data_IF_187713640663
#
_entry.id   IF_187713640663
#
_cell.length_a   1.000
_cell.length_b   1.000
_cell.length_c   1.000
_cell.angle_alpha   90.00
_cell.angle_beta   90.00
_cell.angle_gamma   90.00
#
_symmetry.space_group_name_H-M   'P 1'
#
loop_
_entity.id
_entity.type
_entity.pdbx_description
1 polymer ?
#
# COMPACT_ATOMS: atom_id res chain seq x y z
N UNK A 1 2.13 48.44 68.93
CA UNK A 1 2.92 47.55 67.63
C UNK A 1 2.46 47.09 67.25
N UNK A 2 1.57 47.63 65.88
CA UNK A 2 1.02 47.05 65.00
C UNK A 2 1.68 46.79 63.66
N UNK A 3 1.91 45.45 62.95
CA UNK A 3 2.48 45.08 61.97
C UNK A 3 1.89 43.38 61.00
N UNK A 4 0.71 43.50 61.06
CA UNK A 4 -0.16 42.36 60.45
C UNK A 4 -0.20 42.64 59.16
N UNK A 5 0.97 42.51 58.29
CA UNK A 5 0.84 42.94 57.10
C UNK A 5 0.34 41.48 56.53
N UNK A 6 -0.67 41.28 56.11
CA UNK A 6 -2.23 40.76 55.40
C UNK A 6 -1.57 41.14 53.76
N UNK A 7 -1.23 40.23 52.79
CA UNK A 7 -1.05 40.46 51.61
C UNK A 7 -2.59 40.83 51.40
N UNK A 8 -3.24 41.47 51.38
CA UNK A 8 -5.04 42.06 51.04
C UNK A 8 -4.15 41.65 49.62
N UNK A 9 -4.86 39.91 49.17
CA UNK A 9 -4.75 39.55 48.14
C UNK A 9 -5.95 40.24 47.02
N UNK A 10 -5.42 40.88 46.48
CA UNK A 10 -5.65 41.60 45.02
C UNK A 10 -6.56 39.97 44.25
N UNK A 11 -7.49 39.35 44.73
CA UNK A 11 -8.10 38.53 43.77
C UNK A 11 -8.95 39.60 43.01
N UNK A 12 -8.38 40.16 42.31
CA UNK A 12 -9.53 41.25 41.27
C UNK A 12 -10.02 39.97 40.08
N UNK A 13 -10.98 40.15 39.60
CA UNK A 13 -11.91 39.35 38.49
C UNK A 13 -10.58 39.25 37.40
N UNK A 14 -9.71 40.00 36.93
CA UNK A 14 -8.73 39.83 36.07
C UNK A 14 -7.79 39.01 36.52
N UNK A 15 -7.19 38.49 37.37
CA UNK A 15 -6.57 37.53 37.95
C UNK A 15 -6.94 36.14 37.58
N UNK A 16 -8.41 36.37 38.55
CA UNK A 16 -9.22 34.79 37.75
C UNK A 16 -9.18 34.59 36.10
N UNK A 17 -9.73 35.53 35.36
CA UNK A 17 -10.07 35.68 34.23
C UNK A 17 -8.60 35.11 33.00
N UNK A 18 -7.57 35.77 33.31
CA UNK A 18 -6.36 35.17 33.04
C UNK A 18 -5.91 34.24 33.32
N UNK A 19 -5.94 33.19 34.56
CA UNK A 19 -5.91 31.89 34.97
C UNK A 19 -7.13 31.25 33.86
N UNK A 20 -8.23 31.81 33.80
CA UNK A 20 -8.83 30.82 33.26
C UNK A 20 -8.39 30.69 31.74
N UNK A 21 -8.37 31.94 31.15
CA UNK A 21 -7.84 32.03 29.98
C UNK A 21 -6.00 30.89 29.82
N UNK A 22 -5.70 30.52 30.53
CA UNK A 22 -4.26 30.18 30.70
C UNK A 22 -4.80 28.63 30.62
N UNK A 23 -5.83 28.06 31.71
CA UNK A 23 -6.01 26.86 31.64
C UNK A 23 -7.03 26.50 30.46
N UNK A 24 -7.84 26.93 29.74
CA UNK A 24 -8.54 26.75 28.47
C UNK A 24 -7.65 26.79 27.65
N UNK A 25 -6.41 27.67 27.50
CA UNK A 25 -5.48 27.39 26.27
C UNK A 25 -4.38 26.33 26.31
N UNK A 26 -3.97 25.64 28.23
CA UNK A 26 -3.52 24.73 28.27
C UNK A 26 -4.12 23.46 27.27
N UNK A 27 -5.32 23.44 28.07
CA UNK A 27 -6.21 22.04 27.56
C UNK A 27 -6.44 21.91 26.45
N UNK A 28 -6.64 23.27 25.44
CA UNK A 28 -6.42 22.96 24.15
C UNK A 28 -5.84 22.45 23.49
N UNK A 29 -4.72 23.24 23.95
CA UNK A 29 -3.19 22.58 23.42
C UNK A 29 -2.43 21.37 23.92
N UNK A 30 -2.94 20.72 24.73
CA UNK A 30 -2.98 19.04 25.31
C UNK A 30 -3.66 18.30 24.01
N UNK A 31 -4.42 19.04 24.03
CA UNK A 31 -6.33 18.39 22.74
C UNK A 31 -5.24 17.97 21.64
N UNK A 32 -4.84 19.11 20.94
CA UNK A 32 -4.17 19.00 19.53
C UNK A 32 -3.33 18.49 19.72
N UNK A 33 -1.91 18.42 20.49
CA UNK A 33 -0.74 17.78 20.39
C UNK A 33 -1.51 16.04 21.00
N UNK A 34 -2.15 15.90 21.28
CA UNK A 34 -2.90 14.56 21.52
C UNK A 34 -3.54 13.88 20.36
N UNK A 35 -3.98 14.78 19.86
CA UNK A 35 -4.45 14.19 18.01
C UNK A 35 -3.53 14.23 17.38
N UNK A 36 -2.27 15.19 17.23
CA UNK A 36 -0.91 15.22 16.31
C UNK A 36 -0.22 13.71 16.47
N UNK A 37 -0.21 13.37 17.72
CA UNK A 37 0.52 12.40 18.26
C UNK A 37 -0.13 11.17 17.91
N UNK A 38 -2.00 10.95 18.13
CA UNK A 38 -2.56 10.16 17.10
C UNK A 38 -2.65 9.42 16.10
N UNK A 39 -2.40 11.12 15.18
CA UNK A 39 -2.57 10.76 13.82
C UNK A 39 -1.20 10.48 13.49
N UNK A 40 -0.01 11.02 13.87
CA UNK A 40 1.32 10.14 13.47
C UNK A 40 1.74 8.87 13.69
N UNK A 41 1.15 8.87 15.47
CA UNK A 41 0.95 7.12 15.44
C UNK A 41 0.06 6.22 15.08
N UNK A 42 -0.66 6.09 14.39
CA UNK A 42 -1.84 6.23 13.23
C UNK A 42 -1.52 5.85 11.89
N UNK A 43 -0.39 6.65 11.37
CA UNK A 43 -0.09 6.81 10.27
C UNK A 43 1.41 5.80 10.50
N UNK A 44 1.91 5.73 11.74
CA UNK A 44 3.01 4.93 11.74
C UNK A 44 2.58 3.26 12.26
N UNK A 45 1.40 3.09 12.48
CA UNK A 45 0.82 1.53 12.89
C UNK A 45 0.83 0.91 11.13
N UNK A 46 1.37 1.00 10.24
CA UNK A 46 1.53 0.30 9.20
C UNK A 46 3.02 0.39 9.08
N UNK A 47 3.85 -0.59 9.79
CA UNK A 47 4.62 -0.97 9.61
C UNK A 47 5.24 -2.27 9.79
N UNK A 48 3.92 -3.15 10.04
CA UNK A 48 4.28 -4.58 10.18
C UNK A 48 4.12 -5.63 9.31
N UNK A 49 4.35 -5.01 7.93
CA UNK A 49 4.05 -6.14 6.86
C UNK A 49 5.65 -6.55 6.97
N UNK A 50 6.86 -6.73 7.15
CA UNK A 50 7.92 -7.53 7.21
C UNK A 50 8.41 -8.58 8.46
N UNK A 51 7.44 -8.89 8.56
CA UNK A 51 7.28 -9.90 9.28
C UNK A 51 7.55 -11.39 8.73
N UNK A 52 7.03 -11.34 7.43
CA UNK A 52 6.82 -12.78 6.35
C UNK A 52 7.72 -12.79 5.38
N UNK A 53 8.78 -12.09 5.06
CA UNK A 53 9.97 -12.33 4.52
C UNK A 53 10.97 -13.36 4.65
N UNK A 54 11.34 -13.76 5.87
CA UNK A 54 12.10 -14.72 7.12
C UNK A 54 11.95 -16.12 5.84
N UNK A 55 11.52 -16.60 5.20
CA UNK A 55 11.25 -17.73 4.01
C UNK A 55 12.61 -17.12 3.17
N UNK A 56 13.39 -16.68 3.08
CA UNK A 56 14.68 -17.22 2.83
C UNK A 56 16.32 -18.12 3.13
N UNK A 57 15.61 -18.83 3.53
CA UNK A 57 16.30 -19.66 4.23
C UNK A 57 16.32 -20.96 3.05
N UNK A 58 17.05 -20.92 1.86
CA UNK A 58 17.48 -21.79 1.09
C UNK A 58 18.35 -22.90 1.97
N UNK A 59 17.37 -24.06 1.67
CA UNK A 59 18.09 -25.53 2.23
C UNK A 59 17.90 -26.08 -0.10
N UNK A 60 18.49 -25.25 -0.71
CA UNK A 60 20.06 -26.35 -0.87
C UNK A 60 19.48 -28.19 -0.83
N UNK A 61 19.71 -28.78 -2.28
CA UNK A 61 20.10 -29.02 -3.71
C UNK A 61 20.09 -29.72 -4.45
N UNK A 62 19.51 -29.83 -5.82
CA UNK A 62 20.57 -30.20 -6.89
C UNK A 62 20.18 -31.41 -7.25
N UNK A 63 19.85 -32.51 -8.48
CA UNK A 63 19.26 -32.32 -9.31
C UNK A 63 18.70 -33.49 -10.01
N UNK A 64 17.96 -33.82 -10.53
CA UNK A 64 17.86 -34.93 -11.66
C UNK A 64 18.57 -36.26 -11.91
N UNK A 65 17.96 -37.55 -11.76
CA UNK A 65 17.78 -39.11 -12.63
C UNK A 65 17.26 -40.02 -12.35
N UNK A 66 16.57 -40.68 -13.55
CA UNK A 66 16.45 -42.12 -13.17
C UNK A 66 15.25 -42.74 -12.73
N UNK A 67 14.53 -43.74 -13.03
CA UNK A 67 13.98 -44.67 -13.97
C UNK A 67 12.62 -45.15 -13.37
N UNK A 68 11.67 -45.14 -14.48
CA UNK A 68 11.02 -46.24 -15.46
C UNK A 68 11.09 -47.15 -14.59
N UNK A 69 9.87 -47.74 -13.66
CA UNK A 69 8.99 -49.09 -13.57
C UNK A 69 7.56 -48.36 -14.55
N UNK A 70 7.27 -48.68 -15.52
CA UNK A 70 7.37 -50.73 -15.86
C UNK A 70 6.76 -51.37 -15.26
N UNK A 71 5.15 -51.21 -15.87
CA UNK A 71 4.11 -52.36 -15.97
C UNK A 71 3.71 -52.95 -15.23
N UNK A 72 2.27 -53.23 -14.36
CA UNK A 72 1.40 -53.60 -14.91
C UNK A 72 -0.22 -53.43 -14.92
N UNK A 73 -1.18 -53.45 -15.56
CA UNK A 73 -3.12 -53.61 -15.56
C UNK A 73 -3.37 -53.33 -14.56
N UNK A 74 -4.45 -52.45 -14.93
CA UNK A 74 -5.79 -53.26 -14.96
C UNK A 74 -7.05 -52.14 -15.46
N UNK A 75 -7.68 -52.14 -16.48
CA UNK A 75 -8.59 -51.54 -16.45
C UNK A 75 -8.90 -49.92 -17.23
N UNK A 76 -9.48 -49.67 -18.19
CA UNK A 76 -9.66 -48.41 -19.35
C UNK A 76 -10.63 -47.61 -18.18
N UNK A 77 -10.08 -46.30 -18.20
CA UNK A 77 -11.16 -45.37 -18.54
C UNK A 77 -10.44 -43.67 -18.71
N UNK A 78 -11.01 -43.11 -19.16
CA UNK A 78 -10.87 -41.71 -20.14
C UNK A 78 -9.98 -41.25 -19.19
N UNK A 79 -8.68 -40.20 -19.26
CA UNK A 79 -8.39 -39.87 -20.80
C UNK A 79 -8.13 -38.43 -20.52
N UNK A 80 -6.84 -38.21 -20.59
CA UNK A 80 -5.66 -37.07 -20.84
C UNK A 80 -5.20 -35.92 -19.46
N UNK A 81 -3.93 -36.76 -19.49
CA UNK A 81 -2.57 -36.09 -18.73
C UNK A 81 -2.45 -34.36 -19.22
N UNK A 82 -3.07 -33.29 -19.20
CA UNK A 82 -2.25 -32.32 -19.79
C UNK A 82 -0.98 -31.58 -19.28
N UNK A 83 -0.42 -32.49 -19.99
CA UNK A 83 1.26 -31.89 -19.90
C UNK A 83 1.08 -30.24 -19.99
N UNK A 84 1.90 -29.67 -18.97
CA UNK A 84 2.34 -28.39 -18.78
C UNK A 84 3.48 -27.99 -19.59
N UNK A 85 3.66 -27.20 -20.90
CA UNK A 85 4.78 -26.79 -21.54
C UNK A 85 5.01 -25.32 -20.71
N UNK A 86 6.16 -25.44 -19.96
CA UNK A 86 7.12 -24.32 -19.66
C UNK A 86 7.96 -23.94 -20.63
N UNK A 87 7.57 -23.13 -21.80
CA UNK A 87 8.28 -22.73 -22.78
C UNK A 87 7.68 -21.04 -23.19
N UNK A 88 9.34 -20.47 -22.87
CA UNK A 88 9.29 -19.10 -23.48
C UNK A 88 9.31 -19.02 -24.96
N UNK A 89 8.18 -18.75 -25.34
CA UNK A 89 7.91 -17.79 -26.75
C UNK A 89 6.59 -17.16 -26.69
N UNK A 90 6.71 -15.95 -26.15
CA UNK A 90 5.43 -14.59 -26.80
C UNK A 90 5.48 -15.00 -28.50
N UNK A 91 4.61 -15.97 -29.01
CA UNK A 91 3.54 -15.89 -29.56
C UNK A 91 2.28 -16.27 -29.68
N UNK A 92 1.52 -15.71 -29.98
CA UNK A 92 -0.14 -16.39 -30.71
C UNK A 92 -0.46 -16.55 -28.81
N UNK A 93 -1.05 -15.44 -28.35
CA UNK A 93 -2.31 -15.75 -27.17
C UNK A 93 -3.35 -16.10 -27.99
N UNK A 94 -4.08 -17.12 -27.91
CA UNK A 94 -5.47 -17.62 -28.31
C UNK A 94 -6.59 -16.17 -27.50
N UNK A 95 -6.54 -15.34 -28.60
CA UNK A 95 -8.22 -14.89 -28.18
C UNK A 95 -8.79 -15.46 -27.71
N UNK A 96 -9.03 -14.39 -26.40
CA UNK A 96 -10.39 -14.80 -25.43
C UNK A 96 -11.52 -14.17 -26.33
N UNK A 97 -12.30 -15.38 -26.68
CA UNK A 97 -13.07 -15.19 -28.14
C UNK A 97 -14.23 -14.75 -26.81
N UNK A 98 -14.64 -14.02 -26.20
CA UNK A 98 -15.83 -12.99 -25.74
C UNK A 98 -15.42 -12.24 -24.90
N UNK A 99 -13.64 -11.16 -24.69
CA UNK A 99 -13.59 -10.19 -25.00
C UNK A 99 -13.97 -9.36 -26.02
N UNK A 100 -15.81 -9.15 -26.23
CA UNK A 100 -15.78 -7.94 -27.12
C UNK A 100 -14.43 -6.73 -27.28
N UNK A 101 -14.11 -6.80 -28.53
CA UNK A 101 -13.43 -5.53 -28.92
C UNK A 101 -13.92 -3.89 -28.32
N UNK A 102 -14.14 -3.81 -27.26
CA UNK A 102 -14.63 -2.42 -26.73
C UNK A 102 -13.83 -2.06 -27.08
N UNK A 103 -13.43 -0.65 -28.23
CA UNK A 103 -12.45 0.42 -27.91
C UNK A 103 -12.92 1.21 -27.02
N UNK A 104 -12.20 1.50 -25.90
CA UNK A 104 -12.84 2.88 -24.92
C UNK A 104 -12.80 3.67 -25.59
N UNK A 105 -13.65 4.70 -25.72
CA UNK A 105 -13.96 6.01 -25.87
C UNK A 105 -12.72 6.61 -25.34
N UNK A 106 -11.60 7.34 -25.94
CA UNK A 106 -10.37 8.07 -25.84
C UNK A 106 -11.02 9.39 -24.74
N UNK A 107 -10.14 9.76 -23.44
CA UNK A 107 -10.83 11.11 -22.94
C UNK A 107 -8.81 11.53 -22.71
N UNK A 108 -8.57 12.47 -23.55
CA UNK A 108 -7.38 13.25 -23.30
C UNK A 108 -6.86 14.23 -21.86
N UNK A 109 -7.84 13.84 -20.87
CA UNK A 109 -7.75 14.55 -19.79
C UNK A 109 -7.03 13.33 -19.01
N UNK A 110 -7.33 12.62 -19.08
CA UNK A 110 -7.47 11.28 -18.18
C UNK A 110 -6.22 10.06 -18.83
N UNK A 111 -5.96 10.30 -20.02
CA UNK A 111 -4.96 9.10 -20.62
C UNK A 111 -3.59 9.70 -20.30
N UNK A 112 -2.49 8.94 -19.47
CA UNK A 112 -1.21 8.93 -19.35
C UNK A 112 -0.73 7.98 -20.00
N UNK A 113 -0.06 8.46 -20.76
CA UNK A 113 1.34 7.94 -21.88
C UNK A 113 1.97 6.47 -20.96
N UNK A 114 1.71 5.60 -21.93
CA UNK A 114 2.45 4.13 -21.14
C UNK A 114 3.88 4.31 -20.86
N UNK A 115 4.59 4.85 -22.01
CA UNK A 115 6.22 5.18 -21.32
C UNK A 115 6.18 5.80 -20.60
N UNK A 116 5.74 7.05 -19.71
CA UNK A 116 5.70 7.43 -18.44
C UNK A 116 5.39 6.76 -17.57
N UNK A 117 4.80 5.51 -17.49
CA UNK A 117 4.26 4.53 -16.63
C UNK A 117 5.50 3.59 -16.16
N UNK A 118 5.82 3.51 -14.94
CA UNK A 118 6.93 2.19 -14.64
C UNK A 118 6.39 1.85 -14.04
N UNK A 119 5.62 0.70 -14.29
CA UNK A 119 4.98 -0.55 -12.87
C UNK A 119 6.26 -1.19 -12.37
N UNK A 120 6.01 -1.32 -11.01
CA UNK A 120 7.01 -1.74 -9.91
C UNK A 120 6.15 -2.76 -9.62
N UNK A 121 6.36 -3.01 -8.37
CA UNK A 121 5.90 -4.02 -7.06
C UNK A 121 4.87 -4.43 -6.85
N UNK A 122 4.12 -5.58 -6.86
CA UNK A 122 2.90 -5.82 -6.83
C UNK A 122 2.09 -4.94 -5.23
N UNK A 123 1.08 -4.38 -4.97
CA UNK A 123 0.78 -4.16 -2.89
C UNK A 123 0.17 -4.62 -2.88
N UNK A 124 -0.99 -5.60 -3.75
CA UNK A 124 -2.29 -6.25 -3.32
C UNK A 124 -2.90 -7.10 -3.94
N UNK A 125 -3.41 -8.66 -4.12
CA UNK A 125 -4.37 -8.96 -5.35
C UNK A 125 -5.50 -9.19 -4.47
N UNK A 126 -7.05 -9.06 -5.37
CA UNK A 126 -8.17 -9.77 -4.89
C UNK A 126 -9.36 -10.23 -5.80
N UNK A 127 -9.88 -10.66 -5.81
CA UNK A 127 -11.06 -11.12 -6.56
C UNK A 127 -11.26 -10.55 -7.96
N UNK A 128 -11.22 -9.09 -7.81
CA UNK A 128 -11.42 -8.28 -8.73
C UNK A 128 -10.57 -7.80 -9.06
N UNK A 129 -8.97 -8.48 -8.95
CA UNK A 129 -7.77 -7.83 -9.88
C UNK A 129 -6.28 -7.47 -9.27
N UNK A 130 -5.63 -7.01 -9.49
CA UNK A 130 -4.29 -6.63 -8.68
C UNK A 130 -4.11 -5.36 -8.85
N UNK A 131 -3.47 -4.44 -7.47
CA UNK A 131 -2.93 -3.30 -7.38
C UNK A 131 -1.12 -3.46 -7.49
N UNK A 132 -0.61 -2.72 -7.97
CA UNK A 132 0.84 -2.46 -8.15
C UNK A 132 1.35 -1.46 -8.01
N UNK A 133 2.49 -0.90 -7.40
CA UNK A 133 3.23 0.21 -7.34
C UNK A 133 3.69 0.63 -8.25
N UNK A 134 3.39 2.16 -9.09
CA UNK A 134 4.18 2.74 -10.10
C UNK A 134 4.55 3.62 -9.87
N UNK A 135 5.55 4.17 -10.82
CA UNK A 135 6.10 5.23 -10.76
C UNK A 135 5.59 6.29 -12.14
N UNK A 136 4.70 7.38 -11.78
CA UNK A 136 4.22 8.15 -13.22
C UNK A 136 4.96 9.33 -13.20
N UNK A 137 5.67 9.64 -14.69
CA UNK A 137 6.30 10.91 -14.59
C UNK A 137 5.22 11.74 -15.26
N UNK A 138 5.31 13.04 -14.73
CA UNK A 138 4.81 14.55 -15.81
C UNK A 138 3.02 14.33 -15.50
N UNK A 139 2.47 13.31 -14.28
CA UNK A 139 1.36 13.80 -13.62
C UNK A 139 0.58 14.96 -13.80
N UNK A 140 1.88 15.66 -13.08
CA UNK A 140 1.31 17.23 -12.68
C UNK A 140 1.97 18.03 -14.04
N UNK A 141 0.84 18.62 -14.28
CA UNK A 141 1.24 19.45 -15.68
C UNK A 141 2.03 20.79 -15.71
N UNK A 142 1.95 21.07 -14.56
CA UNK A 142 2.84 22.34 -13.65
C UNK A 142 4.65 21.98 -13.59
N UNK A 143 5.11 19.97 -13.65
CA UNK A 143 6.09 20.01 -13.38
C UNK A 143 6.11 18.58 -14.23
N UNK A 144 6.47 18.62 -15.48
CA UNK A 144 6.77 17.55 -16.72
C UNK A 144 7.77 16.51 -16.29
N UNK A 145 8.55 16.74 -15.84
CA UNK A 145 9.67 15.75 -15.47
C UNK A 145 9.61 15.39 -13.64
N UNK A 146 8.39 15.23 -13.24
CA UNK A 146 8.73 14.61 -11.86
C UNK A 146 8.10 13.81 -11.67
N UNK A 147 8.53 12.87 -11.21
CA UNK A 147 7.93 11.52 -10.72
C UNK A 147 7.27 11.44 -9.46
N UNK A 148 5.87 10.95 -10.11
CA UNK A 148 4.92 10.72 -8.78
C UNK A 148 4.76 8.65 -8.59
N UNK A 149 5.31 8.41 -7.32
CA UNK A 149 4.78 7.41 -6.58
C UNK A 149 3.08 7.00 -6.77
N UNK A 150 2.35 6.38 -7.72
CA UNK A 150 1.06 5.96 -7.82
C UNK A 150 0.74 4.24 -7.54
N UNK A 151 -0.43 4.13 -7.23
CA UNK A 151 -1.01 2.99 -7.47
C UNK A 151 -1.78 2.65 -8.44
N UNK A 152 -1.93 1.72 -9.40
CA UNK A 152 -1.98 1.16 -10.68
C UNK A 152 -2.79 0.06 -10.06
N UNK A 153 -3.93 -0.02 -10.60
CA UNK A 153 -5.22 -1.45 -10.72
C UNK A 153 -5.53 -1.79 -12.00
#
# INVERSE_FOLDING_TARGET
PAIEDTPAMMTSPFYLEIIIYCIGAFLISCMVVTIIIYKLKSTTKKTDFNSQLAVHKLAKSIPLRRQVSADSSSSMNSGVMLVRPSRLSSSGTPMLAGVSEYELPEDPRWELPRDRLILGKPLGEGCFGQVVLAEAIGLDKDKPNRVTKVAVK
#
